data_IF_387997638784
#
_entry.id   IF_387997638784
#
_cell.length_a   1.000
_cell.length_b   1.000
_cell.length_c   1.000
_cell.angle_alpha   90.00
_cell.angle_beta   90.00
_cell.angle_gamma   90.00
#
_symmetry.space_group_name_H-M   'P 1'
#
loop_
_entity.id
_entity.type
_entity.pdbx_description
1 polymer ?
#
# COMPACT_ATOMS: atom_id res chain seq x y z
N UNK A 1 -4.89 -1.92 7.07
CA UNK A 1 -4.46 -0.45 7.13
C UNK A 1 -5.05 -0.05 5.95
N UNK A 2 -6.43 0.95 5.39
CA UNK A 2 -6.55 2.03 5.01
C UNK A 2 -6.29 3.35 5.07
N UNK A 3 -5.46 4.20 4.86
CA UNK A 3 -5.15 5.67 4.94
C UNK A 3 -6.37 6.70 3.98
N UNK A 4 -7.14 6.98 4.41
CA UNK A 4 -7.68 8.19 3.69
C UNK A 4 -6.97 9.47 3.51
N UNK A 5 -6.28 10.01 3.20
CA UNK A 5 -5.15 11.71 2.73
C UNK A 5 -6.54 12.10 2.42
N UNK A 6 -7.73 12.65 2.67
CA UNK A 6 -8.36 13.34 2.77
C UNK A 6 -9.35 13.70 1.82
N UNK A 7 -9.56 12.34 1.04
CA UNK A 7 -10.31 12.43 -0.26
C UNK A 7 -11.64 12.68 -0.17
N UNK A 8 -12.08 13.97 -1.60
CA UNK A 8 -13.50 14.73 -1.37
C UNK A 8 -14.51 13.76 -2.01
N UNK A 9 -14.47 12.78 -2.42
CA UNK A 9 -15.62 11.81 -3.11
C UNK A 9 -15.70 10.74 -1.89
N UNK A 10 -16.60 9.55 -2.57
CA UNK A 10 -17.24 8.80 -1.66
C UNK A 10 -16.11 7.82 -0.92
N UNK A 11 -14.72 8.40 -1.04
CA UNK A 11 -13.83 6.92 -0.40
C UNK A 11 -13.85 6.56 0.92
N UNK A 12 -14.08 7.45 2.03
CA UNK A 12 -14.21 7.36 3.36
C UNK A 12 -15.46 6.73 3.48
N UNK A 13 -16.21 6.95 2.81
CA UNK A 13 -18.15 6.42 3.38
C UNK A 13 -17.75 4.73 3.07
N UNK A 14 -17.10 4.30 1.44
CA UNK A 14 -16.92 3.28 1.81
C UNK A 14 -16.51 2.38 2.28
N UNK A 15 -14.57 2.92 2.73
CA UNK A 15 -13.73 2.12 2.90
C UNK A 15 -14.56 1.88 4.62
N UNK A 16 -15.11 3.07 5.26
CA UNK A 16 -16.22 2.86 6.19
C UNK A 16 -17.11 1.40 6.24
N UNK A 17 -18.24 1.52 4.93
CA UNK A 17 -19.05 0.55 5.09
C UNK A 17 -18.13 -0.96 5.10
N UNK A 18 -17.16 -1.01 4.51
CA UNK A 18 -16.65 -2.09 4.55
C UNK A 18 -15.72 -2.52 5.66
N UNK A 19 -15.02 -1.90 6.61
CA UNK A 19 -14.86 -2.07 7.64
C UNK A 19 -16.01 -2.34 8.61
N UNK A 20 -17.03 -2.18 8.70
CA UNK A 20 -18.03 -2.44 9.29
C UNK A 20 -18.33 -3.95 9.30
N UNK A 21 -18.10 -4.30 7.70
CA UNK A 21 -18.15 -5.84 7.96
C UNK A 21 -17.11 -6.75 7.42
N UNK A 22 -16.12 -5.99 7.66
CA UNK A 22 -14.24 -6.78 7.43
C UNK A 22 -13.91 -6.60 8.61
N UNK A 23 -13.92 -7.34 9.79
CA UNK A 23 -12.68 -6.61 10.93
C UNK A 23 -11.50 -6.68 10.07
N UNK A 24 -10.79 -7.03 9.41
CA UNK A 24 -9.47 -7.00 8.54
C UNK A 24 -9.60 -5.35 8.34
N UNK A 25 -10.28 -4.88 8.30
CA UNK A 25 -9.96 -3.44 7.39
C UNK A 25 -10.28 -2.70 8.58
N UNK A 26 -9.29 -2.16 8.75
CA UNK A 26 -9.01 -0.81 9.72
C UNK A 26 -9.04 0.19 9.02
N UNK A 27 -9.98 1.33 9.26
CA UNK A 27 -9.60 2.75 8.31
C UNK A 27 -9.17 3.75 9.34
N UNK A 28 -8.11 4.06 8.66
CA UNK A 28 -7.50 5.71 8.95
C UNK A 28 -7.81 7.11 8.21
N UNK A 29 -8.45 8.06 8.71
CA UNK A 29 -9.05 8.77 7.63
C UNK A 29 -8.40 10.17 8.37
N UNK A 30 -7.82 11.11 7.42
CA UNK A 30 -6.90 12.37 7.60
C UNK A 30 -7.97 13.61 7.77
N UNK A 31 -7.90 14.53 8.54
CA UNK A 31 -8.68 15.38 8.38
C UNK A 31 -8.74 16.52 7.14
N UNK A 32 -7.95 15.91 6.73
CA UNK A 32 -7.29 17.10 5.15
C UNK A 32 -6.47 16.29 4.28
N UNK A 33 -5.88 16.49 3.00
CA UNK A 33 -5.04 15.89 2.35
C UNK A 33 -3.55 16.46 2.89
N UNK A 34 -2.29 15.58 3.50
CA UNK A 34 -1.32 15.57 3.84
C UNK A 34 0.00 15.05 2.87
N UNK A 35 -0.58 14.58 1.96
CA UNK A 35 0.26 13.85 1.05
C UNK A 35 0.97 12.31 1.63
N UNK A 36 1.63 11.34 0.51
CA UNK A 36 1.72 10.12 0.54
C UNK A 36 2.50 10.06 1.54
N UNK A 37 3.83 10.50 2.04
CA UNK A 37 4.43 10.27 2.78
C UNK A 37 4.02 10.13 4.14
N UNK A 38 3.36 11.01 4.35
CA UNK A 38 2.25 10.91 6.01
C UNK A 38 1.40 10.19 6.14
N UNK A 39 0.84 9.76 4.85
CA UNK A 39 -0.65 8.83 4.84
C UNK A 39 0.30 7.14 4.77
N UNK A 40 1.45 6.88 4.18
CA UNK A 40 2.23 6.02 4.23
C UNK A 40 2.93 5.58 6.22
N UNK A 41 3.10 7.04 6.81
CA UNK A 41 3.92 6.70 7.94
C UNK A 41 2.69 6.06 8.94
N UNK A 42 1.50 6.57 9.19
CA UNK A 42 0.40 6.73 9.84
C UNK A 42 0.28 4.90 9.67
N UNK A 43 0.04 4.78 8.70
CA UNK A 43 -0.18 3.28 7.99
C UNK A 43 0.90 2.65 8.61
N UNK A 44 2.35 2.64 8.73
CA UNK A 44 3.07 2.03 9.85
C UNK A 44 3.12 1.86 11.34
N UNK A 45 2.76 3.44 11.54
CA UNK A 45 2.26 3.58 12.81
C UNK A 45 1.08 2.99 13.58
N UNK A 46 -0.02 2.90 12.67
CA UNK A 46 -1.00 2.01 13.26
C UNK A 46 -1.27 0.21 12.69
N UNK A 47 -0.08 -0.33 12.08
CA UNK A 47 0.43 -1.50 11.79
C UNK A 47 0.47 -2.54 12.93
N UNK A 48 0.03 -3.24 13.26
CA UNK A 48 0.48 -3.82 14.00
C UNK A 48 0.65 -5.88 14.34
N UNK A 49 1.42 -5.92 12.66
CA UNK A 49 1.20 -7.16 11.86
C UNK A 49 3.02 -7.40 12.58
N UNK A 50 3.29 -8.52 12.76
CA UNK A 50 4.98 -9.02 12.30
C UNK A 50 5.88 -8.17 11.36
N UNK A 51 4.98 -8.35 10.08
CA UNK A 51 5.89 -7.69 8.84
C UNK A 51 4.52 -7.03 8.29
N UNK A 52 4.92 -5.82 7.54
CA UNK A 52 4.23 -4.70 6.67
C UNK A 52 4.21 -4.87 5.29
N UNK A 53 3.54 -4.77 4.73
CA UNK A 53 3.56 -4.52 3.28
C UNK A 53 2.96 -3.47 2.15
N UNK A 54 3.55 -2.13 2.19
CA UNK A 54 2.97 -1.18 1.86
C UNK A 54 2.31 -0.90 0.39
N UNK A 55 1.55 -1.13 -0.12
CA UNK A 55 0.77 -1.13 -1.65
C UNK A 55 -0.16 -0.26 -2.01
N UNK A 56 0.42 0.43 -3.15
CA UNK A 56 -0.73 1.81 -3.49
C UNK A 56 -2.68 0.81 -3.98
N UNK A 57 -3.17 1.83 -3.49
CA UNK A 57 -4.65 1.52 -4.33
C UNK A 57 -5.28 0.97 -5.79
N UNK A 58 -3.92 1.50 -6.41
CA UNK A 58 -4.67 1.89 -7.68
C UNK A 58 -4.01 0.28 -8.39
N UNK A 59 -3.81 -0.41 -7.28
CA UNK A 59 -3.31 -2.05 -8.16
C UNK A 59 -2.71 -2.22 -9.38
N UNK A 60 -1.58 -1.21 -9.86
CA UNK A 60 -0.41 -0.97 -10.63
C UNK A 60 0.60 -1.89 -10.71
N UNK A 61 1.10 -2.23 -8.98
CA UNK A 61 1.31 -3.48 -8.32
C UNK A 61 0.81 -4.87 -8.43
N UNK A 62 1.08 -6.27 -8.94
CA UNK A 62 0.41 -7.25 -8.97
C UNK A 62 0.28 -7.75 -7.32
N UNK A 63 -0.77 -8.03 -7.15
CA UNK A 63 -0.89 -8.55 -5.41
C UNK A 63 -0.25 -10.22 -5.50
N UNK A 64 -0.23 -10.62 -6.40
CA UNK A 64 0.77 -12.11 -6.61
C UNK A 64 1.82 -12.11 -5.50
N UNK A 65 2.64 -10.83 -5.83
CA UNK A 65 3.49 -10.96 -5.21
C UNK A 65 3.95 -11.14 -4.10
N UNK A 66 2.67 -10.82 -2.97
CA UNK A 66 2.73 -10.63 -1.88
C UNK A 66 3.19 -12.04 -1.19
N UNK A 67 2.47 -13.67 -1.39
CA UNK A 67 3.26 -14.49 -0.80
C UNK A 67 4.34 -14.90 -0.87
N UNK A 68 5.11 -14.53 -2.21
CA UNK A 68 6.86 -14.65 -2.22
C UNK A 68 7.30 -13.77 -1.70
N UNK A 69 6.91 -12.27 -1.22
CA UNK A 69 7.58 -11.16 0.06
C UNK A 69 7.29 -11.93 1.43
N UNK A 70 6.66 -12.59 1.55
CA UNK A 70 6.36 -13.11 2.81
C UNK A 70 7.23 -14.61 3.43
N UNK A 71 6.97 -15.01 1.97
CA UNK A 71 8.53 -16.17 2.40
C UNK A 71 9.65 -15.85 2.64
N UNK A 72 10.21 -15.20 1.94
CA UNK A 72 11.38 -14.41 1.65
C UNK A 72 11.66 -13.68 3.02
N UNK A 73 10.63 -13.11 3.66
CA UNK A 73 11.12 -12.53 5.40
C UNK A 73 10.68 -13.66 6.28
N UNK A 74 9.95 -14.60 6.11
CA UNK A 74 10.20 -15.84 6.71
C UNK A 74 11.34 -16.91 6.47
N UNK A 75 12.50 -16.75 5.50
CA UNK A 75 13.15 -17.38 5.29
C UNK A 75 14.42 -16.40 6.19
N UNK A 76 14.03 -15.24 7.34
CA UNK A 76 14.94 -14.63 7.72
C UNK A 76 15.85 -13.46 7.01
N UNK A 77 14.71 -13.04 6.26
CA UNK A 77 15.51 -11.44 5.64
C UNK A 77 14.28 -10.47 6.54
N UNK A 78 15.14 -9.20 7.03
CA UNK A 78 14.82 -8.26 7.99
C UNK A 78 14.02 -7.41 6.64
N UNK A 79 14.38 -7.18 5.45
CA UNK A 79 13.49 -6.51 4.21
C UNK A 79 13.49 -7.09 3.22
N UNK A 80 12.40 -6.76 2.25
CA UNK A 80 12.28 -7.62 1.39
C UNK A 80 11.57 -6.70 0.32
N UNK A 81 12.50 -6.40 -1.09
CA UNK A 81 12.11 -5.28 -2.03
C UNK A 81 11.69 -6.08 -3.31
N UNK A 82 10.38 -5.47 -3.61
CA UNK A 82 9.71 -6.16 -4.91
C UNK A 82 10.74 -5.64 -5.78
N UNK A 83 10.69 -5.93 -6.99
CA UNK A 83 11.48 -5.02 -8.19
C UNK A 83 10.68 -5.55 -9.33
N UNK A 84 10.24 -4.70 -9.79
CA UNK A 84 10.02 -5.12 -11.36
C UNK A 84 11.16 -5.71 -11.91
N UNK A 85 11.51 -6.84 -12.99
CA UNK A 85 12.15 -7.18 -13.33
C UNK A 85 11.95 -7.00 -15.19
N UNK A 86 10.73 -6.51 -15.43
CA UNK A 86 10.76 -6.57 -16.89
C UNK A 86 9.74 -4.55 -17.21
N UNK A 87 10.69 -4.18 -17.81
CA UNK A 87 10.62 -2.70 -18.04
C UNK A 87 9.87 -2.29 -19.64
N UNK A 88 9.50 -3.60 -20.22
CA UNK A 88 8.79 -3.42 -21.41
C UNK A 88 8.03 -2.58 -21.72
N UNK A 89 6.52 -2.10 -20.84
CA UNK A 89 5.47 -1.69 -20.54
C UNK A 89 5.71 -0.36 -19.54
N UNK A 90 6.91 0.50 -19.52
CA UNK A 90 7.28 1.51 -19.64
C UNK A 90 7.42 2.08 -20.81
N UNK A 91 6.59 3.14 -21.30
CA UNK A 91 6.08 4.09 -22.46
C UNK A 91 7.61 4.76 -22.39
N UNK A 92 7.82 4.92 -23.83
CA UNK A 92 9.09 5.52 -24.15
C UNK A 92 9.79 6.79 -23.51
N UNK A 93 9.07 7.38 -23.02
CA UNK A 93 9.73 8.34 -22.09
C UNK A 93 10.64 8.06 -21.06
N UNK A 94 10.50 6.91 -20.54
CA UNK A 94 10.55 6.84 -18.53
C UNK A 94 12.30 6.19 -19.24
N UNK A 95 12.66 6.35 -20.01
CA UNK A 95 14.09 5.04 -20.34
C UNK A 95 15.00 6.11 -20.46
N UNK A 96 15.06 7.26 -20.35
CA UNK A 96 16.01 8.03 -20.57
C UNK A 96 16.48 8.85 -19.10
N UNK A 97 16.08 9.22 -17.96
CA UNK A 97 16.54 9.35 -16.62
C UNK A 97 16.49 8.67 -15.70
N UNK A 98 17.64 8.07 -15.48
CA UNK A 98 18.52 7.50 -14.57
C UNK A 98 17.73 6.45 -13.68
#
# INVERSE_FOLDING_TARGET
>A
VFINDGSKDATESIINKIAASDPLVIPLSFTRNFGKEPALFAGLDHATGDAVIPIDVDLQDPIEVIPHLIEKWQAGADMVLAKRSDRSTDGRMKRKTA
#
